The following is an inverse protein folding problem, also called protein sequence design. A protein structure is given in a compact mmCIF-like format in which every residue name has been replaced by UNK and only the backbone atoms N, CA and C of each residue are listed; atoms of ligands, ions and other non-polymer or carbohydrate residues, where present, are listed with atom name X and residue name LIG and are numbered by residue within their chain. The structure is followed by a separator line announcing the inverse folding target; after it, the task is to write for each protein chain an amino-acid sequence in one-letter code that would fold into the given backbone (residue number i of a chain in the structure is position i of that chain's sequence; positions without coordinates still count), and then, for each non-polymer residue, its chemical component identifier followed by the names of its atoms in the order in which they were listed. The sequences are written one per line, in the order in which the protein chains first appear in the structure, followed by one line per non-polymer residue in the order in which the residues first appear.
data_IF_353789793755
#
_entry.id   IF_353789793755
#
_cell.length_a   1.000
_cell.length_b   1.000
_cell.length_c   1.000
_cell.angle_alpha   90.00
_cell.angle_beta   90.00
_cell.angle_gamma   90.00
#
_symmetry.space_group_name_H-M   'P 1'
#
loop_
_entity.id
_entity.type
_entity.pdbx_description
1 polymer ?
#
# COMPACT_ATOMS: atom_id res chain seq x y z
N UNK A 1 -1.85 -7.01 -23.46
CA UNK A 1 -1.41 -6.97 -21.85
C UNK A 1 -2.17 -5.63 -20.98
N UNK A 2 -1.72 -4.67 -21.82
CA UNK A 2 -1.92 -2.82 -21.12
C UNK A 2 -3.60 -2.75 -21.73
N UNK A 3 -4.64 -3.05 -22.35
CA UNK A 3 -6.04 -2.92 -22.27
C UNK A 3 -6.73 -3.78 -21.46
N UNK A 4 -6.31 -4.86 -21.36
CA UNK A 4 -7.64 -5.71 -20.19
C UNK A 4 -7.24 -5.04 -19.01
N UNK A 5 -6.32 -3.92 -17.93
CA UNK A 5 -5.98 -3.34 -17.23
C UNK A 5 -6.95 -2.59 -17.06
N UNK A 6 -6.70 -1.92 -18.31
CA UNK A 6 -8.15 -0.34 -18.48
C UNK A 6 -9.84 -0.87 -18.00
N UNK A 7 -10.09 -1.90 -18.29
CA UNK A 7 -11.21 -2.32 -18.38
C UNK A 7 -11.89 -3.14 -17.10
N UNK A 8 -10.54 -3.67 -15.87
CA UNK A 8 -11.14 -4.46 -15.00
C UNK A 8 -10.31 -3.41 -13.74
N UNK A 9 -10.53 -2.47 -13.79
CA UNK A 9 -10.24 -1.35 -12.66
C UNK A 9 -11.02 -1.49 -11.38
N UNK A 10 -11.27 -2.21 -10.09
CA UNK A 10 -12.03 -2.21 -9.00
C UNK A 10 -12.50 -0.78 -8.69
N UNK A 11 -13.74 -0.72 -8.48
CA UNK A 11 -14.34 0.63 -7.88
C UNK A 11 -14.87 0.65 -6.60
N UNK A 12 -15.14 -0.95 -6.08
CA UNK A 12 -15.22 -1.16 -4.84
C UNK A 12 -14.20 -0.82 -3.19
N UNK A 13 -14.14 0.05 -2.47
CA UNK A 13 -12.51 -0.44 -1.87
C UNK A 13 -12.24 -1.63 -0.80
N UNK A 14 -13.20 -2.73 -0.76
CA UNK A 14 -13.12 -3.50 -0.47
C UNK A 14 -12.26 -4.34 -1.50
N UNK A 15 -12.49 -4.69 -2.57
CA UNK A 15 -12.06 -5.03 -4.34
C UNK A 15 -10.79 -4.42 -3.84
N UNK A 16 -10.59 -2.95 -3.81
CA UNK A 16 -9.55 -2.53 -4.40
C UNK A 16 -8.51 -3.08 -3.27
N UNK A 17 -8.83 -3.27 -1.91
CA UNK A 17 -7.44 -3.41 -1.07
C UNK A 17 -7.62 -5.05 -1.18
N UNK A 18 -8.32 -5.92 -1.71
CA UNK A 18 -7.76 -7.41 -1.75
C UNK A 18 -7.81 -7.74 -3.05
N UNK A 19 -7.81 -7.18 -4.04
CA UNK A 19 -7.66 -7.89 -5.33
C UNK A 19 -6.35 -8.42 -5.77
N UNK A 20 -5.27 -7.77 -5.13
CA UNK A 20 -3.47 -8.93 -5.28
C UNK A 20 -3.06 -8.04 -3.87
N UNK A 21 -3.89 -8.72 -2.84
CA UNK A 21 -3.44 -8.95 -1.51
C UNK A 21 -2.31 -9.97 -1.02
N UNK A 22 -1.17 -9.75 -0.69
CA UNK A 22 -0.31 -10.59 0.18
C UNK A 22 -0.35 -10.32 1.77
N UNK A 23 0.03 -11.30 2.28
CA UNK A 23 0.42 -11.35 3.78
C UNK A 23 1.87 -11.68 4.03
N UNK A 24 2.63 -11.50 4.91
CA UNK A 24 3.82 -10.99 4.99
C UNK A 24 4.39 -11.10 6.99
N UNK A 25 4.73 -12.01 7.72
CA UNK A 25 5.07 -11.87 8.46
C UNK A 25 7.16 -11.71 8.92
N UNK A 26 7.46 -10.78 10.15
CA UNK A 26 8.53 -10.81 9.78
C UNK A 26 8.89 -10.38 11.79
N UNK A 27 9.24 -11.17 12.11
CA UNK A 27 9.85 -11.00 13.43
C UNK A 27 8.40 -10.58 14.24
N UNK A 28 7.51 -11.65 14.00
CA UNK A 28 6.27 -11.52 14.66
C UNK A 28 5.32 -10.19 14.26
N UNK A 29 5.77 -9.67 13.68
CA UNK A 29 4.82 -8.18 12.84
C UNK A 29 4.38 -8.84 11.75
N UNK A 30 3.13 -8.86 11.86
CA UNK A 30 2.34 -9.10 10.09
C UNK A 30 1.56 -7.99 9.33
N UNK A 31 2.08 -8.01 8.05
CA UNK A 31 1.81 -7.00 7.38
C UNK A 31 0.97 -7.35 6.29
N UNK A 32 0.24 -6.64 5.50
CA UNK A 32 -0.82 -7.72 4.03
C UNK A 32 0.15 -5.89 3.17
N UNK A 33 0.28 -6.51 1.80
CA UNK A 33 0.40 -5.21 0.88
C UNK A 33 -0.44 -5.92 -0.20
N UNK A 34 -0.90 -4.71 -0.62
CA UNK A 34 -2.04 -4.97 -2.05
C UNK A 34 -1.77 -4.21 -2.97
N UNK A 35 -1.68 -4.38 -4.11
CA UNK A 35 -1.22 -3.75 -5.47
C UNK A 35 -2.71 -3.71 -6.33
N UNK A 36 -2.62 -2.44 -6.94
CA UNK A 36 -3.35 -2.17 -8.36
C UNK A 36 -2.74 -1.37 -9.18
N UNK A 37 -3.34 -1.65 -10.26
CA UNK A 37 -2.53 -0.66 -11.92
C UNK A 37 -3.74 -0.26 -12.15
N UNK A 38 -3.49 0.75 -12.61
CA UNK A 38 -4.71 2.36 -13.05
C UNK A 38 -3.84 2.74 -14.24
N UNK A 39 -4.47 3.62 -15.18
CA UNK A 39 -4.09 4.64 -15.96
C UNK A 39 -4.64 5.94 -15.48
N UNK A 40 -5.65 6.04 -13.97
CA UNK A 40 -5.96 6.89 -14.14
C UNK A 40 -6.23 7.23 -12.36
N UNK A 41 -4.74 7.56 -11.86
CA UNK A 41 -4.51 7.61 -9.99
C UNK A 41 -5.51 8.71 -9.89
N UNK A 42 -5.75 9.93 -10.38
CA UNK A 42 -6.88 10.60 -9.80
C UNK A 42 -8.54 10.16 -9.27
N UNK A 43 -9.00 9.03 -9.73
CA UNK A 43 -9.85 8.92 -9.44
C UNK A 43 -10.09 7.65 -8.06
N UNK A 44 -8.77 7.35 -7.60
CA UNK A 44 -8.69 6.67 -6.93
C UNK A 44 -8.26 7.78 -5.62
N UNK A 45 -7.73 8.88 -5.74
CA UNK A 45 -7.44 9.91 -4.83
C UNK A 45 -8.61 10.49 -4.31
N UNK A 46 -9.66 10.51 -5.15
CA UNK A 46 -11.03 10.82 -4.74
C UNK A 46 -11.57 10.01 -3.46
N UNK A 47 -11.30 9.03 -3.49
CA UNK A 47 -11.80 7.85 -2.98
C UNK A 47 -11.10 7.52 -1.71
N UNK A 48 -10.02 8.33 -1.22
CA UNK A 48 -8.56 7.73 -0.18
C UNK A 48 -9.33 7.61 0.87
N UNK A 49 -10.47 8.70 1.33
CA UNK A 49 -11.50 8.35 2.46
C UNK A 49 -12.01 7.22 2.58
N UNK A 50 -13.07 6.73 1.78
CA UNK A 50 -13.34 5.58 1.70
C UNK A 50 -12.44 4.29 1.83
N UNK A 51 -11.33 4.39 1.14
CA UNK A 51 -10.53 3.37 1.25
C UNK A 51 -9.43 3.30 2.72
N UNK A 52 -9.49 4.59 3.42
CA UNK A 52 -8.66 4.35 4.72
C UNK A 52 -9.99 4.14 5.62
N UNK A 53 -11.08 4.50 5.58
CA UNK A 53 -12.64 3.95 6.00
C UNK A 53 -12.43 2.24 5.98
N UNK A 54 -12.46 1.75 4.73
CA UNK A 54 -12.68 0.38 4.87
C UNK A 54 -10.89 -0.36 4.99
N UNK A 55 -9.85 -0.44 4.81
CA UNK A 55 -8.28 -0.36 5.28
C UNK A 55 -8.81 -0.48 7.39
N UNK A 56 -9.00 0.68 7.65
CA UNK A 56 -9.41 0.63 9.05
C UNK A 56 -10.12 -0.67 9.76
N UNK A 57 -11.23 -0.62 9.13
CA UNK A 57 -11.86 -1.92 9.45
C UNK A 57 -11.52 -3.41 8.69
N UNK A 58 -10.74 -3.52 8.30
CA UNK A 58 -9.75 -4.89 8.37
C UNK A 58 -8.79 -5.09 9.07
N UNK A 59 -8.10 -3.87 9.32
CA UNK A 59 -6.93 -4.04 10.41
C UNK A 59 -7.83 -4.11 11.95
N UNK A 60 -9.19 -3.57 11.89
CA UNK A 60 -10.13 -4.06 13.41
C UNK A 60 -10.28 -5.90 13.52
N UNK A 61 -10.69 -5.63 12.19
CA UNK A 61 -11.39 -7.52 11.57
C UNK A 61 -10.25 -8.60 11.83
N UNK A 62 -9.33 -8.28 10.94
CA UNK A 62 -8.45 -9.50 10.70
C UNK A 62 -7.26 -9.46 11.45
N UNK A 63 -6.76 -7.85 12.31
CA UNK A 63 -5.69 -8.27 12.98
C UNK A 63 -4.28 -7.78 12.38
N UNK A 64 -4.37 -7.63 11.22
CA UNK A 64 -2.79 -7.37 10.57
C UNK A 64 -2.43 -6.47 11.53
N UNK A 65 -1.31 -5.90 12.06
CA UNK A 65 -0.39 -4.65 12.34
C UNK A 65 -0.64 -3.94 11.82
N UNK A 66 -0.40 -4.16 10.08
CA UNK A 66 -0.24 -2.98 9.36
C UNK A 66 -0.47 -3.38 7.71
N UNK A 67 -1.41 -2.59 7.09
CA UNK A 67 -2.45 -2.60 5.60
C UNK A 67 -1.47 -1.75 4.79
N UNK A 68 -1.09 -2.09 3.82
CA UNK A 68 -0.60 -1.55 2.69
C UNK A 68 -0.95 -1.84 1.54
N UNK A 69 -1.44 -0.83 0.97
CA UNK A 69 -2.32 -0.15 -0.37
C UNK A 69 -1.50 0.43 -1.73
N UNK A 70 -0.91 -0.27 -2.59
CA UNK A 70 -0.21 0.59 -3.53
C UNK A 70 -0.85 0.31 -4.97
N UNK A 71 -1.70 1.89 -5.43
CA UNK A 71 -2.37 1.89 -6.34
C UNK A 71 -0.99 2.59 -7.79
N UNK A 72 -0.75 2.02 -8.65
CA UNK A 72 0.12 2.17 -9.67
C UNK A 72 -0.63 2.80 -10.77
N UNK A 73 0.01 3.96 -11.23
CA UNK A 73 0.04 4.67 -12.09
C UNK A 73 1.31 3.99 -13.23
N UNK A 74 1.05 2.98 -14.18
CA UNK A 74 1.45 2.58 -15.01
C UNK A 74 1.87 3.74 -16.19
N UNK A 75 1.26 5.03 -16.48
CA UNK A 75 1.66 5.67 -17.16
C UNK A 75 2.48 6.68 -17.08
N UNK A 76 2.04 7.02 -15.34
CA UNK A 76 3.22 7.98 -14.72
C UNK A 76 4.09 7.39 -14.07
N UNK A 77 4.66 6.00 -14.23
CA UNK A 77 5.51 5.99 -13.23
C UNK A 77 5.34 5.73 -12.21
N UNK A 78 4.28 6.29 -11.26
CA UNK A 78 4.47 6.26 -9.77
C UNK A 78 3.59 5.50 -9.02
N UNK A 79 3.49 5.60 -7.75
CA UNK A 79 2.11 4.78 -6.95
C UNK A 79 1.91 5.73 -6.00
N UNK A 80 0.36 6.08 -6.14
CA UNK A 80 -0.50 5.95 -4.85
C UNK A 80 -0.03 5.27 -3.56
N UNK A 81 0.79 5.47 -2.13
CA UNK A 81 0.49 4.46 -1.19
C UNK A 81 -0.72 5.17 0.18
N UNK A 82 -0.93 4.02 0.56
CA UNK A 82 -2.58 4.42 1.35
C UNK A 82 -1.52 3.19 2.39
N UNK A 83 -1.75 3.34 3.94
CA UNK A 83 -1.63 2.52 4.93
C UNK A 83 -2.44 2.86 5.71
N UNK A 84 -2.62 1.90 6.87
CA UNK A 84 -3.44 1.94 8.27
C UNK A 84 -2.66 0.44 9.36
N UNK A 85 -3.06 0.98 10.59
CA UNK A 85 -2.30 0.39 11.64
C UNK A 85 -1.26 1.15 11.49
N UNK A 86 0.05 0.04 11.80
CA UNK A 86 1.46 0.84 11.92
C UNK A 86 2.15 1.52 11.15
N UNK A 87 1.47 2.37 10.68
CA UNK A 87 1.56 3.36 9.62
C UNK A 87 3.46 3.63 10.00
N UNK A 88 3.52 4.00 11.46
CA UNK A 88 5.23 4.47 11.23
C UNK A 88 6.00 3.79 11.04
N UNK A 89 5.49 2.34 10.66
CA UNK A 89 6.70 1.53 9.85
C UNK A 89 7.29 1.88 8.73
N UNK A 90 6.01 2.04 7.89
CA UNK A 90 6.02 2.51 6.02
C UNK A 90 6.59 3.95 6.06
N UNK A 91 6.31 5.06 6.79
CA UNK A 91 6.94 6.36 6.80
C UNK A 91 8.65 6.29 6.82
N UNK A 92 8.81 5.51 8.27
CA UNK A 92 9.92 5.45 8.36
C UNK A 92 10.94 4.69 7.06
N UNK A 93 9.98 3.58 6.61
CA UNK A 93 10.53 2.55 5.37
C UNK A 93 11.10 3.51 4.30
N UNK A 94 9.92 4.48 4.12
CA UNK A 94 9.91 5.05 2.53
C UNK A 94 10.39 6.72 3.03
N UNK A 95 10.83 6.99 4.17
CA UNK A 95 10.54 8.38 4.15
C UNK A 95 9.72 9.57 3.63
N UNK A 96 8.36 9.11 3.81
CA UNK A 96 6.91 9.55 3.55
C UNK A 96 6.67 9.96 4.88
N UNK A 97 5.88 10.97 4.07
CA UNK A 97 4.38 11.40 5.50
C UNK A 97 3.04 11.36 5.23
N UNK A 98 2.55 10.30 5.73
CA UNK A 98 1.01 9.67 5.38
C UNK A 98 -0.31 10.83 6.00
N UNK A 99 0.66 11.93 6.79
CA UNK A 99 -0.92 12.83 7.43
C UNK A 99 -1.60 13.25 6.45
N UNK A 100 -1.57 13.32 5.27
CA UNK A 100 -3.01 13.67 4.51
C UNK A 100 -4.09 12.01 4.24
N UNK A 101 -3.86 11.13 4.41
CA UNK A 101 -4.19 9.64 4.37
C UNK A 101 -3.56 8.87 3.13
N UNK A 102 -2.67 9.37 2.58
CA UNK A 102 -2.01 8.79 1.29
C UNK A 102 -0.66 9.74 0.95
N UNK A 103 -0.10 8.97 0.25
CA UNK A 103 1.49 9.47 -0.28
C UNK A 103 1.55 9.57 -1.56
N UNK A 104 2.25 10.07 -2.74
CA UNK A 104 2.72 9.68 -4.05
C UNK A 104 4.11 9.71 -3.77
N UNK A 105 4.30 8.62 -4.63
CA UNK A 105 5.77 7.86 -5.07
C UNK A 105 6.15 7.93 -6.18
N UNK A 106 7.01 8.67 -6.76
CA UNK A 106 7.19 8.73 -8.20
C UNK A 106 8.31 7.70 -8.28
N UNK A 107 8.45 6.35 -9.68
CA UNK A 107 9.68 5.75 -10.02
C UNK A 107 9.25 4.14 -9.08
N UNK A 108 8.43 4.37 -7.85
CA UNK A 108 7.88 3.28 -6.94
C UNK A 108 6.54 2.76 -7.65
N UNK A 109 6.99 1.24 -8.26
CA UNK A 109 5.90 0.58 -9.24
C UNK A 109 6.08 -0.77 -8.94
N UNK A 110 6.82 -1.31 -7.97
CA UNK A 110 6.70 -2.86 -7.71
C UNK A 110 7.00 -2.93 -6.42
N UNK A 111 6.01 -3.59 -5.91
CA UNK A 111 5.64 -3.69 -4.64
C UNK A 111 6.87 -4.85 -4.27
N UNK A 112 7.12 -6.08 -4.73
CA UNK A 112 8.19 -7.39 -4.74
C UNK A 112 9.39 -6.70 -4.43
N UNK A 113 9.78 -5.81 -5.67
CA UNK A 113 11.47 -5.16 -5.75
C UNK A 113 11.44 -4.13 -5.01
N UNK A 114 10.54 -3.46 -4.66
CA UNK A 114 10.85 -1.85 -4.11
C UNK A 114 10.46 -1.77 -2.80
N UNK A 115 8.96 -2.29 -2.51
CA UNK A 115 8.35 -1.61 -1.26
C UNK A 115 8.56 -3.24 -0.64
N UNK A 116 8.62 -3.69 -0.49
CA UNK A 116 8.93 -5.53 0.44
C UNK A 116 10.68 -4.84 1.22
N UNK A 117 11.68 -4.85 0.06
CA UNK A 117 12.82 -5.02 0.49
C UNK A 117 12.86 -3.47 1.69
N UNK A 118 12.54 -2.13 1.23
CA UNK A 118 12.50 -1.03 1.90
C UNK A 118 11.68 -1.23 3.08
N UNK A 119 10.78 -1.87 3.50
CA UNK A 119 10.41 -2.67 4.91
C UNK A 119 10.49 -3.30 5.37
N UNK A 120 11.12 -4.55 5.06
CA UNK A 120 12.24 -4.98 5.58
C UNK A 120 13.94 -4.77 6.11
N UNK A 121 14.51 -4.01 5.05
CA UNK A 121 15.00 -3.54 6.20
C UNK A 121 14.93 -2.69 6.88
N UNK A 122 14.51 -1.47 7.11
CA UNK A 122 13.95 -1.10 8.24
C UNK A 122 13.76 -1.70 9.55
N UNK A 123 12.73 -2.76 9.22
CA UNK A 123 12.77 -3.40 10.17
C UNK A 123 13.85 -4.31 10.74
N UNK A 124 14.68 -4.74 9.90
CA UNK A 124 15.92 -5.17 10.45
C UNK A 124 16.86 -4.52 10.88
N UNK A 125 17.00 -3.16 10.77
CA UNK A 125 17.75 -2.11 11.34
C UNK A 125 16.84 -1.63 12.53
N UNK A 126 15.89 -1.48 12.97
CA UNK A 126 14.90 -1.34 14.18
C UNK A 126 15.55 -2.13 15.43
N UNK A 127 15.55 -3.57 14.76
CA UNK A 127 15.79 -5.13 15.77
C UNK A 127 17.16 -4.74 16.26
N UNK A 128 17.88 -4.37 15.64
CA UNK A 128 19.36 -3.98 15.75
C UNK A 128 19.91 -3.00 17.18
N UNK A 129 18.84 -2.26 16.76
CA UNK A 129 18.73 -0.50 18.24
C UNK A 129 19.86 0.09 17.40
N UNK A 130 19.64 0.17 16.06
CA UNK A 130 20.56 1.44 15.87
C UNK A 130 19.44 2.06 14.70
#
# INVERSE_FOLDING_TARGET
MRIAIAANEPSNPIEIITRDMKEYEYSGLRFAVSQIFTANSNKYISMVKRINDAMDRIVREKNPDLIILMITDYIENSSIILAQGKVEILEKALSVDLSKGYTEIKGLTSRKNQLIPKILEYLQKRMQGI
#
